data_IF_819601885292
#
_entry.id   IF_819601885292
#
_cell.length_a   1.000
_cell.length_b   1.000
_cell.length_c   1.000
_cell.angle_alpha   90.00
_cell.angle_beta   90.00
_cell.angle_gamma   90.00
#
_symmetry.space_group_name_H-M   'P 1'
#
loop_
_entity.id
_entity.type
_entity.pdbx_description
1 polymer ?
#
# COMPACT_ATOMS: atom_id res chain seq x y z
N UNK A 1 15.16 -18.57 9.87
CA UNK A 1 14.05 -18.95 7.91
C UNK A 1 12.65 -18.33 8.51
N UNK A 2 12.05 -18.69 10.10
CA UNK A 2 10.67 -17.80 10.01
C UNK A 2 10.41 -16.10 9.75
N UNK A 3 11.58 -15.55 10.40
CA UNK A 3 11.41 -13.78 9.97
C UNK A 3 12.02 -13.81 9.06
N UNK A 4 12.52 -14.36 7.93
CA UNK A 4 12.31 -14.24 6.36
C UNK A 4 10.50 -13.98 5.84
N UNK A 5 10.62 -15.12 6.26
CA UNK A 5 9.26 -15.40 5.79
C UNK A 5 7.71 -14.27 6.28
N UNK A 6 8.29 -14.13 7.39
CA UNK A 6 6.84 -12.89 7.98
C UNK A 6 7.41 -11.74 7.13
N UNK A 7 8.70 -11.57 7.03
CA UNK A 7 8.93 -10.14 6.28
C UNK A 7 8.61 -9.85 4.58
N UNK A 8 8.32 -11.47 3.63
CA UNK A 8 7.98 -11.45 2.55
C UNK A 8 6.62 -11.39 2.62
N UNK A 9 5.85 -11.88 3.75
CA UNK A 9 4.77 -11.60 3.71
C UNK A 9 3.99 -10.24 3.88
N UNK A 10 4.71 -9.90 5.05
CA UNK A 10 4.49 -8.40 4.71
C UNK A 10 4.73 -7.43 4.22
N UNK A 11 6.04 -7.67 3.32
CA UNK A 11 6.00 -6.82 1.94
C UNK A 11 5.30 -7.17 0.72
N UNK A 12 4.17 -7.91 0.90
CA UNK A 12 3.59 -9.14 -0.22
C UNK A 12 2.08 -8.31 0.48
N UNK A 13 1.98 -8.29 1.25
CA UNK A 13 0.58 -7.10 2.24
C UNK A 13 0.54 -5.82 1.37
N UNK A 14 1.46 -5.62 1.54
CA UNK A 14 2.03 -3.62 1.39
C UNK A 14 1.63 -3.95 0.19
N UNK A 15 2.54 -4.87 -0.91
CA UNK A 15 1.95 -4.74 -2.43
C UNK A 15 0.55 -4.72 -2.81
N UNK A 16 -0.32 -5.60 -2.16
CA UNK A 16 -2.02 -5.26 -2.03
C UNK A 16 -2.15 -4.55 -2.03
N UNK A 17 -1.97 -4.13 -0.57
CA UNK A 17 -2.60 -2.72 -0.57
C UNK A 17 -2.29 -1.53 -1.35
N UNK A 18 -0.98 -1.18 -1.42
CA UNK A 18 -0.97 -0.32 -2.54
C UNK A 18 -1.57 -0.25 -3.22
N UNK A 19 -1.99 -1.69 -4.35
CA UNK A 19 -2.47 -1.64 -5.24
C UNK A 19 -4.49 -1.47 -4.68
N UNK A 20 -5.07 -1.59 -3.69
CA UNK A 20 -6.01 -1.30 -3.26
C UNK A 20 -6.14 -0.40 -2.91
N UNK A 21 -5.27 0.57 -2.61
CA UNK A 21 -5.30 2.33 -2.50
C UNK A 21 -5.02 2.81 -3.43
N UNK A 22 -4.92 2.99 -4.95
CA UNK A 22 -4.95 2.91 -5.74
C UNK A 22 -6.18 2.83 -6.34
N UNK A 23 -6.57 2.04 -6.50
CA UNK A 23 -8.00 1.80 -7.01
C UNK A 23 -9.06 2.04 -6.00
N UNK A 24 -9.09 2.15 -4.73
CA UNK A 24 -10.06 2.75 -3.97
C UNK A 24 -9.89 4.26 -3.38
N UNK A 25 -10.94 4.97 -3.93
CA UNK A 25 -10.98 6.40 -3.34
C UNK A 25 -10.60 7.30 -4.53
N UNK A 26 -9.28 7.93 -3.80
CA UNK A 26 -9.13 9.24 -4.97
C UNK A 26 -7.98 8.92 -5.91
N UNK A 27 -7.29 7.63 -6.08
CA UNK A 27 -6.54 6.97 -6.59
C UNK A 27 -5.11 7.47 -6.38
N UNK A 28 -4.72 7.55 -5.46
CA UNK A 28 -3.51 8.04 -5.31
C UNK A 28 -2.78 7.67 -3.82
N UNK A 29 -1.68 7.62 -3.78
CA UNK A 29 -0.57 6.88 -2.69
C UNK A 29 0.92 7.83 -2.57
N UNK A 30 0.93 8.16 -1.34
CA UNK A 30 2.35 8.30 -0.93
C UNK A 30 2.94 7.52 0.17
N UNK A 31 4.61 7.77 0.39
CA UNK A 31 5.50 6.89 1.05
C UNK A 31 4.69 7.01 2.82
N UNK A 32 4.03 8.35 3.19
CA UNK A 32 3.27 8.01 4.11
C UNK A 32 1.95 7.90 4.92
N UNK A 33 1.28 7.64 3.49
CA UNK A 33 0.62 6.44 3.83
C UNK A 33 0.59 5.13 3.86
N UNK A 34 1.72 4.53 3.47
CA UNK A 34 2.40 3.52 4.19
C UNK A 34 2.53 3.05 5.75
N UNK A 35 3.75 4.53 5.75
CA UNK A 35 4.59 4.65 7.26
C UNK A 35 2.82 4.76 8.23
N UNK A 36 1.72 5.28 8.39
CA UNK A 36 1.01 5.25 8.65
C UNK A 36 0.40 3.93 9.13
N UNK A 37 0.28 3.18 7.93
CA UNK A 37 -1.02 1.92 7.98
C UNK A 37 -0.05 0.93 8.48
N UNK A 38 1.66 0.82 8.42
CA UNK A 38 2.09 0.06 8.76
C UNK A 38 3.23 0.16 9.50
N UNK A 39 3.63 0.84 9.97
CA UNK A 39 4.67 1.35 11.30
C UNK A 39 5.75 1.28 10.44
N UNK A 40 6.27 1.10 8.98
CA UNK A 40 7.68 1.13 8.55
C UNK A 40 8.60 1.90 8.68
N UNK A 41 9.47 2.40 7.99
CA UNK A 41 10.56 3.37 7.74
C UNK A 41 10.33 3.60 6.57
N UNK A 42 10.81 5.09 6.58
CA UNK A 42 10.90 5.80 5.48
C UNK A 42 11.33 5.18 3.76
N UNK A 43 12.30 4.72 4.15
CA UNK A 43 13.34 3.58 3.54
C UNK A 43 12.77 2.63 3.00
N UNK A 44 11.67 1.65 3.78
CA UNK A 44 11.06 0.79 3.21
C UNK A 44 9.75 1.33 2.69
N UNK A 45 8.98 2.27 2.90
CA UNK A 45 8.33 2.63 2.56
C UNK A 45 8.49 3.05 0.65
N UNK A 46 9.46 3.96 0.37
CA UNK A 46 9.89 4.30 -0.82
C UNK A 46 10.67 3.38 -1.98
N UNK A 47 10.95 1.75 -1.19
CA UNK A 47 11.23 0.87 -1.69
C UNK A 47 9.83 0.04 -2.10
N UNK A 48 9.06 -0.12 -1.43
CA UNK A 48 7.67 -0.65 -1.59
C UNK A 48 7.11 -0.11 -2.61
N UNK A 49 6.93 0.77 -2.88
CA UNK A 49 6.09 2.13 -3.82
C UNK A 49 6.91 2.15 -5.25
N UNK A 50 8.48 2.12 -4.77
CA UNK A 50 9.05 2.00 -5.87
C UNK A 50 9.19 0.28 -6.87
N UNK A 51 8.72 -0.76 -6.26
CA UNK A 51 8.56 -2.02 -6.51
C UNK A 51 7.79 -2.28 -6.91
N UNK A 52 6.31 -1.71 -6.72
CA UNK A 52 4.70 -1.88 -6.78
C UNK A 52 4.83 -1.08 -8.43
N UNK A 53 5.92 0.07 -8.33
CA UNK A 53 5.38 0.47 -9.89
C UNK A 53 6.58 -0.02 -11.14
N UNK A 54 7.60 -0.39 -10.79
CA UNK A 54 8.53 -1.71 -11.26
C UNK A 54 8.19 -2.89 -11.78
N UNK A 55 7.16 -3.93 -11.28
CA UNK A 55 6.50 -4.83 -11.34
C UNK A 55 5.04 -4.41 -11.80
N UNK A 56 4.58 -3.21 -11.77
CA UNK A 56 3.17 -2.54 -12.58
C UNK A 56 3.70 -1.28 -13.21
N UNK A 57 4.44 -1.19 -14.34
CA UNK A 57 4.78 -0.18 -14.37
C UNK A 57 3.34 0.71 -15.15
N UNK A 58 2.28 0.08 -16.04
CA UNK A 58 0.79 0.65 -16.36
C UNK A 58 0.52 0.99 -15.49
N UNK A 59 0.39 0.63 -14.63
CA UNK A 59 -0.88 0.79 -13.46
C UNK A 59 -0.24 2.15 -12.77
N UNK A 60 0.66 2.42 -12.55
CA UNK A 60 0.44 3.95 -11.80
C UNK A 60 1.76 4.73 -12.22
N UNK A 61 1.41 5.94 -12.54
CA UNK A 61 2.96 7.04 -12.71
C UNK A 61 3.13 7.89 -11.21
N UNK A 62 3.82 8.56 -11.25
CA UNK A 62 4.63 9.52 -10.21
C UNK A 62 4.33 10.92 -10.67
N UNK A 63 3.43 11.37 -9.94
CA UNK A 63 3.21 12.81 -9.98
C UNK A 63 4.06 13.76 -9.39
N UNK A 64 4.87 14.15 -10.42
CA UNK A 64 6.13 15.39 -9.44
C UNK A 64 5.53 16.36 -8.69
N UNK A 65 4.65 17.10 -9.36
CA UNK A 65 3.74 18.30 -8.61
C UNK A 65 3.26 17.64 -7.30
N UNK A 66 2.32 17.07 -7.16
CA UNK A 66 1.76 16.23 -6.29
C UNK A 66 2.78 15.93 -5.13
N UNK A 67 3.87 14.98 -5.64
CA UNK A 67 4.90 14.16 -4.63
C UNK A 67 3.64 13.37 -4.42
N UNK A 68 3.15 12.58 -5.20
CA UNK A 68 3.00 11.45 -5.46
C UNK A 68 2.38 10.14 -6.33
N UNK A 69 2.28 8.67 -5.53
CA UNK A 69 1.79 8.17 -6.83
C UNK A 69 0.72 8.17 -7.44
N UNK A 70 0.06 7.93 -8.41
CA UNK A 70 -1.28 7.96 -9.03
C UNK A 70 -1.65 6.94 -10.13
N UNK A 71 -2.51 6.12 -9.65
CA UNK A 71 -3.02 5.12 -11.06
C UNK A 71 -3.30 5.93 -11.97
N UNK A 72 -2.61 5.31 -12.79
CA UNK A 72 -2.79 5.55 -14.90
C UNK A 72 -4.39 5.16 -15.10
N UNK A 73 -5.21 6.17 -16.03
CA UNK A 73 -6.35 5.95 -16.10
C UNK A 73 -6.73 4.67 -17.16
N UNK A 74 -5.18 4.17 -18.09
CA UNK A 74 -5.40 2.25 -18.32
C UNK A 74 -4.99 1.52 -17.34
N UNK A 75 -4.42 1.61 -16.25
CA UNK A 75 -3.99 1.34 -15.20
C UNK A 75 -4.86 -0.06 -14.90
N UNK A 76 -5.02 -1.29 -15.14
CA UNK A 76 -5.89 -2.65 -14.42
C UNK A 76 -5.41 -2.48 -12.93
N UNK A 77 -5.91 -3.09 -12.26
CA UNK A 77 -5.84 -3.66 -10.37
C UNK A 77 -4.56 -4.73 -11.00
N UNK A 78 -3.45 -4.74 -10.02
CA UNK A 78 -2.55 -6.41 -10.33
C UNK A 78 -2.88 -6.90 -9.58
N UNK A 79 -4.04 -6.41 -8.32
CA UNK A 79 -4.21 -7.96 -7.65
C UNK A 79 -6.08 -8.27 -7.96
N UNK A 80 -6.42 -9.41 -7.60
CA UNK A 80 -8.08 -9.18 -8.02
C UNK A 80 -8.99 -8.58 -6.87
N UNK A 81 -9.80 -8.11 -6.95
CA UNK A 81 -10.74 -7.82 -6.42
C UNK A 81 -11.08 -8.00 -4.61
N UNK A 82 -11.36 -9.04 -4.66
CA UNK A 82 -11.11 -10.03 -3.34
C UNK A 82 -10.27 -9.75 -2.32
N UNK A 83 -9.07 -10.01 -2.96
CA UNK A 83 -8.00 -9.51 -2.31
C UNK A 83 -7.51 -8.57 -2.01
N UNK A 84 -8.00 -7.39 -2.40
CA UNK A 84 -7.21 -5.92 -2.33
C UNK A 84 -8.69 -5.56 -1.50
N UNK A 85 -9.45 -5.89 -1.30
CA UNK A 85 -11.15 -5.52 -0.52
C UNK A 85 -10.42 -6.26 1.01
N UNK A 86 -9.92 -7.79 1.00
CA UNK A 86 -9.76 -8.23 2.41
C UNK A 86 -8.56 -7.56 3.07
N UNK A 87 -7.36 -6.92 2.25
CA UNK A 87 -6.14 -6.19 2.57
C UNK A 87 -6.48 -4.89 3.11
N UNK A 88 -7.43 -4.33 2.34
CA UNK A 88 -7.72 -2.94 2.69
C UNK A 88 -8.58 -2.74 3.75
N UNK A 89 -9.57 -3.94 4.27
CA UNK A 89 -10.11 -4.00 5.58
C UNK A 89 -9.64 -4.70 6.58
N UNK A 90 -8.59 -5.24 6.03
CA UNK A 90 -8.08 -5.33 7.50
C UNK A 90 -7.20 -4.50 7.52
N UNK A 91 -6.12 -3.59 6.99
CA UNK A 91 -5.31 -2.57 7.39
C UNK A 91 -6.20 -1.46 7.91
N UNK A 92 -7.63 -1.47 8.03
CA UNK A 92 -8.71 -0.26 8.35
C UNK A 92 -8.84 -0.62 9.85
N UNK A 93 -9.26 -2.07 9.78
CA UNK A 93 -9.41 -2.10 11.05
C UNK A 93 -8.80 -2.60 12.57
N UNK A 94 -7.56 -3.22 12.19
CA UNK A 94 -5.83 -2.68 12.73
C UNK A 94 -5.67 -1.22 13.15
N UNK A 95 -6.19 -0.43 12.22
CA UNK A 95 -5.61 1.02 12.50
C UNK A 95 -6.78 1.28 13.39
N UNK A 96 -7.87 1.19 13.33
CA UNK A 96 -8.84 1.51 14.16
C UNK A 96 -8.76 0.99 15.80
N UNK A 97 -8.43 -0.42 15.69
CA UNK A 97 -8.86 -0.53 16.96
C UNK A 97 -7.28 -0.56 17.56
N UNK A 98 -5.67 0.15 16.63
CA UNK A 98 -4.81 0.79 17.57
C UNK A 98 -5.26 2.47 17.97
N UNK A 99 -6.49 3.17 17.16
CA UNK A 99 -6.38 4.49 17.69
C UNK A 99 -7.44 4.32 18.57
N UNK A 100 -7.92 3.18 19.00
CA UNK A 100 -8.84 2.67 20.15
C UNK A 100 -8.07 2.91 21.72
N UNK A 101 -7.12 1.70 21.25
CA UNK A 101 -5.75 1.98 22.32
C UNK A 101 -5.51 3.13 22.85
N UNK A 102 -4.94 3.80 22.16
CA UNK A 102 -3.96 5.38 21.93
C UNK A 102 -4.79 6.09 22.99
N UNK A 103 -6.24 5.45 23.03
CA UNK A 103 -7.21 6.86 23.75
C UNK A 103 -7.57 6.28 24.83
N UNK A 104 -7.45 5.30 25.72
CA UNK A 104 -7.51 4.78 26.77
C UNK A 104 -6.63 5.72 28.04
#
# INVERSE_FOLDING_TARGET
MLDTTRNLVAQQMRQVWIDAKLCIGDGTICRTDLIKAFGISTAQASHDLTAYRTANPQAVEYDLSAKRYRRTKRGKPAYPQHLRLSVANTVRALRIFNEMEENE
#
